data_IF_834585493340
#
_entry.id   IF_834585493340
#
_cell.length_a   1.000
_cell.length_b   1.000
_cell.length_c   1.000
_cell.angle_alpha   90.00
_cell.angle_beta   90.00
_cell.angle_gamma   90.00
#
_symmetry.space_group_name_H-M   'P 1'
#
loop_
_entity.id
_entity.type
_entity.pdbx_description
1 polymer ?
#
# COMPACT_ATOMS: atom_id res chain seq x y z
N UNK A 1 22.62 14.58 -0.69
CA UNK A 1 21.23 13.15 -1.70
C UNK A 1 20.01 12.81 -0.23
N UNK A 2 19.02 13.78 -0.92
CA UNK A 2 17.67 13.52 -0.19
C UNK A 2 17.40 11.80 0.19
N UNK A 3 17.90 11.15 1.21
CA UNK A 3 17.30 9.89 0.82
C UNK A 3 15.78 9.51 1.50
N UNK A 4 15.04 11.24 1.98
CA UNK A 4 13.65 10.94 2.25
C UNK A 4 12.84 11.85 1.14
N UNK A 5 13.51 11.82 0.02
CA UNK A 5 12.12 12.38 -0.54
C UNK A 5 10.73 11.39 -0.90
N UNK A 6 10.08 12.19 -0.39
CA UNK A 6 8.26 11.72 -0.48
C UNK A 6 7.95 12.26 -1.29
N UNK A 7 6.86 11.48 -2.44
CA UNK A 7 5.74 12.46 -3.32
C UNK A 7 4.61 11.61 -3.47
N UNK A 8 3.52 12.61 -2.59
CA UNK A 8 2.53 11.79 -2.49
C UNK A 8 1.51 12.26 -3.67
N UNK A 9 0.85 11.83 -4.94
CA UNK A 9 0.13 11.82 -5.82
C UNK A 9 -1.24 11.05 -5.60
N UNK A 10 -1.82 11.34 -7.01
CA UNK A 10 -3.44 10.62 -6.92
C UNK A 10 -2.94 10.37 -8.50
N UNK A 11 -3.44 9.32 -8.53
CA UNK A 11 -3.98 8.00 -9.84
C UNK A 11 -5.40 7.76 -9.53
N UNK A 12 -6.00 8.05 -10.05
CA UNK A 12 -7.48 7.60 -10.74
C UNK A 12 -7.71 6.36 -11.09
N UNK A 13 -6.72 6.00 -11.89
CA UNK A 13 -6.99 4.11 -12.92
C UNK A 13 -6.80 3.19 -11.66
N UNK A 14 -5.96 3.70 -10.16
CA UNK A 14 -6.02 2.56 -9.05
C UNK A 14 -7.54 2.71 -8.20
N UNK A 15 -7.75 3.85 -7.82
CA UNK A 15 -9.15 4.00 -7.64
C UNK A 15 -10.21 3.80 -7.26
N UNK A 16 -10.71 2.40 -6.37
CA UNK A 16 -11.49 1.98 -6.39
C UNK A 16 -11.34 0.40 -6.56
N UNK A 17 -9.75 0.15 -6.94
CA UNK A 17 -9.80 -1.40 -7.02
C UNK A 17 -9.70 -2.28 -6.17
N UNK A 18 -9.93 -3.25 -5.43
CA UNK A 18 -10.14 -3.95 -4.83
C UNK A 18 -9.02 -4.92 -4.62
N UNK A 19 -8.03 -4.98 -3.55
CA UNK A 19 -6.90 -5.13 -3.37
C UNK A 19 -6.55 -6.31 -2.39
N UNK A 20 -5.62 -7.73 -2.58
CA UNK A 20 -4.90 -7.83 -0.86
C UNK A 20 -3.63 -7.27 -0.84
N UNK A 21 -3.01 -6.88 0.29
CA UNK A 21 -1.64 -6.82 0.21
C UNK A 21 -0.84 -7.29 0.95
N UNK A 22 0.41 -8.06 1.38
CA UNK A 22 1.18 -8.98 1.94
C UNK A 22 2.29 -8.28 2.32
N UNK A 23 2.38 -7.23 3.31
CA UNK A 23 3.29 -5.89 3.70
C UNK A 23 2.43 -4.74 4.93
N UNK A 24 2.46 -4.64 5.63
CA UNK A 24 2.14 -3.25 6.26
C UNK A 24 3.69 -3.28 6.79
N UNK A 25 4.03 -1.73 6.79
CA UNK A 25 5.39 -1.88 7.53
C UNK A 25 5.53 -1.43 8.81
N UNK A 26 6.74 -2.14 8.90
CA UNK A 26 7.56 -2.24 10.53
C UNK A 26 8.12 -1.00 10.62
N UNK A 27 7.26 -0.11 11.64
CA UNK A 27 8.18 1.35 11.93
C UNK A 27 9.29 0.96 12.71
N UNK A 28 10.38 1.61 12.87
CA UNK A 28 11.75 1.38 12.97
C UNK A 28 11.58 1.29 14.43
N UNK A 29 12.21 -0.21 14.96
CA UNK A 29 12.49 -0.59 16.10
C UNK A 29 11.71 -2.17 16.63
N UNK A 30 11.08 -2.96 15.54
CA UNK A 30 11.23 -4.02 15.48
C UNK A 30 11.62 -4.80 14.21
N UNK A 31 12.59 -6.41 14.76
CA UNK A 31 12.90 -7.44 13.68
C UNK A 31 11.52 -8.14 13.61
N UNK A 32 11.43 -8.45 12.73
CA UNK A 32 10.49 -9.20 12.43
C UNK A 32 9.50 -9.16 11.21
N UNK A 33 9.09 -9.15 10.10
CA UNK A 33 7.93 -9.27 8.60
C UNK A 33 7.17 -9.92 9.19
N UNK A 34 5.89 -9.31 9.59
CA UNK A 34 4.83 -9.80 10.41
C UNK A 34 4.04 -9.53 8.69
N UNK A 35 3.81 -10.91 8.15
CA UNK A 35 3.07 -11.11 6.92
C UNK A 35 1.58 -10.52 7.30
N UNK A 36 0.95 -9.63 7.52
CA UNK A 36 0.13 -8.87 7.74
C UNK A 36 -0.68 -8.58 6.44
N UNK A 37 -1.61 -9.28 6.60
CA UNK A 37 -2.40 -9.31 4.67
C UNK A 37 -3.31 -8.58 5.03
N UNK A 38 -3.43 -7.43 4.06
CA UNK A 38 -4.34 -6.59 4.51
C UNK A 38 -5.50 -6.47 2.68
N UNK A 39 -6.72 -6.40 3.48
CA UNK A 39 -7.58 -6.56 2.29
C UNK A 39 -8.91 -5.59 2.71
N UNK A 40 -8.80 -4.61 0.91
CA UNK A 40 -9.48 -3.27 0.98
C UNK A 40 -10.14 -3.02 -0.34
N UNK A 41 -10.05 -1.48 -0.69
CA UNK A 41 -9.90 -0.77 -1.17
C UNK A 41 -9.35 -0.01 -1.83
N UNK A 42 -8.23 0.62 -3.12
CA UNK A 42 -7.43 1.67 -3.17
C UNK A 42 -7.96 2.76 -3.08
N UNK A 43 -7.02 3.71 -2.39
CA UNK A 43 -7.75 4.96 -2.45
C UNK A 43 -7.65 5.67 -3.86
N UNK A 44 -6.84 5.68 -4.49
CA UNK A 44 -6.30 6.34 -5.84
C UNK A 44 -4.67 7.00 -4.86
N UNK A 45 -4.43 7.34 -4.05
CA UNK A 45 -3.04 7.55 -3.68
C UNK A 45 -1.85 6.72 -3.97
N UNK A 46 -1.06 7.20 -4.40
CA UNK A 46 0.49 6.88 -4.89
C UNK A 46 1.60 7.75 -3.56
N UNK A 47 2.56 7.21 -3.15
CA UNK A 47 3.72 7.52 -2.38
C UNK A 47 5.14 7.00 -3.23
N UNK A 48 5.57 7.85 -3.35
CA UNK A 48 6.85 7.90 -4.25
C UNK A 48 7.86 8.12 -3.02
N UNK A 49 9.13 6.89 -2.90
CA UNK A 49 9.53 7.35 -1.58
C UNK A 49 10.83 6.88 -1.96
N UNK A 50 12.19 8.02 -1.31
CA UNK A 50 13.23 7.52 -1.90
C UNK A 50 13.99 7.90 -3.49
N UNK A 51 15.48 6.95 -3.02
CA UNK A 51 16.05 7.00 -4.94
C UNK A 51 17.04 6.37 -4.29
N UNK A 52 16.56 4.93 -5.66
CA UNK A 52 15.33 4.81 -6.61
C UNK A 52 14.29 5.02 -5.59
N UNK A 53 13.22 5.59 -6.13
CA UNK A 53 11.78 5.30 -5.88
C UNK A 53 11.07 4.09 -5.20
N UNK A 54 10.82 3.25 -4.27
CA UNK A 54 9.84 2.85 -3.87
C UNK A 54 7.98 3.34 -3.84
N UNK A 55 7.76 3.02 -4.78
CA UNK A 55 6.17 2.96 -4.67
C UNK A 55 4.97 2.59 -3.77
N UNK A 56 4.50 3.29 -3.53
CA UNK A 56 3.51 2.48 -2.23
C UNK A 56 1.84 3.22 -2.85
N UNK A 57 1.28 2.67 -2.02
CA UNK A 57 -0.31 2.79 -2.71
C UNK A 57 -0.86 2.58 -1.17
N UNK A 58 -1.85 3.65 -0.87
CA UNK A 58 -2.86 3.45 0.04
C UNK A 58 -4.57 2.45 -0.32
N UNK A 59 -4.60 1.67 0.71
CA UNK A 59 -5.65 1.28 0.92
C UNK A 59 -6.62 1.26 1.92
N UNK A 60 -7.97 1.67 1.49
CA UNK A 60 -8.50 1.82 2.31
C UNK A 60 -9.81 0.66 2.57
N UNK A 61 -11.04 1.61 3.23
CA UNK A 61 -12.20 0.23 3.19
C UNK A 61 -11.60 -1.45 3.42
N UNK A 62 -11.08 -0.87 4.72
CA UNK A 62 -10.31 -2.15 4.93
C UNK A 62 -11.38 -3.61 5.38
N UNK A 63 -11.13 -4.41 4.54
CA UNK A 63 -12.25 -5.38 4.87
C UNK A 63 -11.85 -6.80 5.13
N UNK A 64 -10.54 -7.02 5.11
CA UNK A 64 -9.75 -7.51 6.36
C UNK A 64 -8.76 -6.66 6.89
N UNK A 65 -8.33 -6.89 7.44
CA UNK A 65 -7.16 -6.49 8.37
C UNK A 65 -6.96 -6.67 9.72
N UNK A 66 -5.72 -6.94 10.60
CA UNK A 66 -5.22 -7.46 11.96
C UNK A 66 -6.28 -6.68 13.00
N UNK A 67 -6.08 -7.83 14.03
CA UNK A 67 -7.25 -6.90 15.35
C UNK A 67 -6.46 -5.51 15.47
N UNK A 68 -4.88 -5.75 15.95
CA UNK A 68 -4.60 -4.30 16.43
C UNK A 68 -4.24 -3.20 15.47
N UNK A 69 -4.78 -3.54 14.45
CA UNK A 69 -4.81 -2.42 13.22
C UNK A 69 -5.72 -1.69 13.44
N UNK A 70 -5.08 0.05 14.22
CA UNK A 70 -6.32 0.93 14.33
C UNK A 70 -7.09 2.01 13.33
N UNK A 71 -5.78 2.08 12.35
CA UNK A 71 -6.09 2.94 11.19
C UNK A 71 -7.19 2.43 10.19
N UNK A 72 -7.84 3.20 9.69
CA UNK A 72 -8.60 3.65 7.93
C UNK A 72 -8.30 2.77 7.14
N UNK A 73 -6.89 3.22 6.54
CA UNK A 73 -6.35 2.93 5.78
C UNK A 73 -4.55 2.43 5.85
N UNK A 74 -4.15 1.88 4.89
CA UNK A 74 -2.47 1.42 5.28
C UNK A 74 -1.74 1.47 3.84
N UNK A 75 -0.63 2.23 3.76
CA UNK A 75 0.32 1.97 3.21
C UNK A 75 0.97 0.92 2.99
N UNK A 76 0.68 0.29 1.61
CA UNK A 76 1.52 -1.18 0.86
C UNK A 76 2.37 -0.74 -0.05
N UNK A 77 3.16 -1.35 -0.17
CA UNK A 77 4.63 -1.00 -1.90
C UNK A 77 4.19 -2.10 -2.63
N UNK A 78 4.03 -1.41 -3.99
CA UNK A 78 3.36 -1.90 -5.00
C UNK A 78 3.42 -3.05 -5.19
N UNK A 79 4.51 -3.31 -5.16
CA UNK A 79 5.24 -4.99 -5.57
C UNK A 79 4.82 -6.29 -4.85
N UNK A 80 3.81 -5.89 -3.48
CA UNK A 80 3.47 -6.79 -2.68
C UNK A 80 1.62 -6.53 -2.46
N UNK A 81 0.76 -5.92 -3.13
CA UNK A 81 -0.34 -5.64 -3.47
C UNK A 81 -0.97 -5.72 -4.78
N UNK A 82 -1.93 -6.91 -4.76
CA UNK A 82 -2.50 -8.10 -5.57
C UNK A 82 -3.98 -7.29 -5.81
N UNK A 83 -4.46 -7.53 -7.51
CA UNK A 83 -5.39 -7.14 -7.61
C UNK A 83 -6.41 -8.48 -7.22
N UNK A 84 -7.65 -8.02 -6.37
CA UNK A 84 -8.40 -9.63 -6.29
C UNK A 84 -9.92 -10.02 -7.36
N UNK A 85 -10.26 -8.66 -7.68
CA UNK A 85 -11.20 -8.78 -8.64
C UNK A 85 -10.66 -9.58 -9.87
N UNK A 86 -9.61 -9.64 -10.38
CA UNK A 86 -9.35 -9.86 -11.43
C UNK A 86 -8.63 -9.05 -11.96
N UNK A 87 -8.64 -7.80 -11.64
CA UNK A 87 -8.49 -6.50 -12.80
C UNK A 87 -7.35 -6.05 -12.97
N UNK A 88 -6.93 -5.63 -14.06
CA UNK A 88 -5.28 -5.31 -14.49
C UNK A 88 -5.04 -4.88 -13.58
N UNK A 89 -4.11 -5.27 -13.11
CA UNK A 89 -3.08 -3.81 -12.41
C UNK A 89 -2.72 -2.72 -13.57
N UNK A 90 -2.95 -1.35 -13.63
CA UNK A 90 -2.58 -0.33 -14.20
C UNK A 90 -1.66 -0.09 -14.45
N UNK A 91 -0.92 -0.47 -15.89
CA UNK A 91 0.49 -0.61 -16.49
C UNK A 91 1.35 1.08 -16.33
N UNK A 92 1.27 1.10 -15.16
CA UNK A 92 2.25 2.81 -15.29
C UNK A 92 3.11 2.59 -16.42
#
# INVERSE_FOLDING_TARGET
>A
MDHDAKRVYFDETIAGLTVEADGGHEIPGFQHGVRESFRGALTGRRLDQGDPPWRWVEIAELTNKPEDFQDRAVWCEETFVFPVDGSPWPRA
#
